data_IF_289284668797
#
_entry.id   IF_289284668797
#
_cell.length_a   1.000
_cell.length_b   1.000
_cell.length_c   1.000
_cell.angle_alpha   90.00
_cell.angle_beta   90.00
_cell.angle_gamma   90.00
#
_symmetry.space_group_name_H-M   'P 1'
#
loop_
_entity.id
_entity.type
_entity.pdbx_description
1 polymer ?
#
# COMPACT_ATOMS: atom_id res chain seq x y z
N UNK A 1 3.36 7.30 13.95
CA UNK A 1 2.42 6.42 13.58
C UNK A 1 1.55 6.85 15.23
N UNK A 2 0.23 6.87 14.01
CA UNK A 2 -1.41 6.93 14.66
C UNK A 2 -1.52 5.72 16.17
N UNK A 3 -2.08 5.87 17.31
CA UNK A 3 -1.88 4.54 17.54
C UNK A 3 -3.51 4.25 17.44
N UNK A 4 -3.86 3.27 16.76
CA UNK A 4 -5.27 2.51 16.07
C UNK A 4 -5.46 1.71 17.44
N UNK A 5 -6.60 1.94 17.90
CA UNK A 5 -7.41 0.94 18.74
C UNK A 5 -7.14 -0.19 18.85
N UNK A 6 -6.42 -0.67 20.02
CA UNK A 6 -5.81 -1.70 20.48
C UNK A 6 -6.50 -2.85 19.89
N UNK A 7 -7.77 -3.24 19.28
CA UNK A 7 -8.67 -4.42 18.74
C UNK A 7 -8.12 -5.02 18.29
N UNK A 8 -7.90 -4.03 16.91
CA UNK A 8 -6.86 -5.00 15.50
C UNK A 8 -5.77 -4.54 15.27
N UNK A 9 -4.83 -5.49 14.83
CA UNK A 9 -3.29 -5.52 14.66
C UNK A 9 -3.26 -4.61 13.42
N UNK A 10 -2.49 -3.75 12.76
CA UNK A 10 -2.24 -3.21 11.64
C UNK A 10 -1.32 -4.22 10.71
N UNK A 11 -2.20 -3.93 9.79
CA UNK A 11 -2.02 -4.93 8.46
C UNK A 11 -0.48 -4.08 8.00
N UNK A 12 0.50 -5.11 7.79
CA UNK A 12 1.80 -4.60 7.42
C UNK A 12 1.90 -4.11 6.19
N UNK A 13 2.69 -2.91 5.54
CA UNK A 13 2.49 -2.35 4.34
C UNK A 13 4.05 -2.57 4.01
N UNK A 14 4.22 -2.35 3.05
CA UNK A 14 5.84 -1.71 2.41
C UNK A 14 5.67 -0.85 1.13
N UNK A 15 6.38 0.09 0.93
CA UNK A 15 6.99 1.00 -0.07
C UNK A 15 7.40 0.07 -1.57
N UNK A 16 6.51 0.65 -2.19
CA UNK A 16 7.28 0.29 -3.61
C UNK A 16 7.96 1.23 -4.61
N UNK A 17 9.02 1.48 -4.95
CA UNK A 17 9.80 2.25 -5.70
C UNK A 17 9.75 1.76 -7.25
N UNK A 18 9.44 3.04 -7.95
CA UNK A 18 9.06 2.61 -9.79
C UNK A 18 9.78 3.70 -10.47
N UNK A 19 10.73 3.87 -11.11
CA UNK A 19 10.89 4.66 -12.13
C UNK A 19 10.04 4.33 -13.13
N UNK A 20 9.43 5.72 -13.53
CA UNK A 20 8.80 5.85 -15.03
C UNK A 20 9.81 6.33 -15.83
N UNK A 21 9.82 5.79 -17.00
CA UNK A 21 10.80 6.27 -18.08
C UNK A 21 9.77 6.69 -19.70
N UNK A 22 10.77 7.92 -20.09
CA UNK A 22 10.23 8.24 -21.60
C UNK A 22 10.60 7.49 -22.85
N UNK A 23 10.06 7.50 -23.90
CA UNK A 23 10.56 6.38 -25.09
C UNK A 23 11.65 6.18 -25.64
N UNK A 24 12.10 7.61 -24.84
CA UNK A 24 13.77 7.89 -25.20
C UNK A 24 14.80 7.45 -24.28
N UNK A 25 14.06 6.75 -22.93
CA UNK A 25 14.83 6.46 -21.75
C UNK A 25 15.09 7.24 -20.87
N UNK A 26 14.58 8.87 -20.72
CA UNK A 26 14.91 9.70 -19.89
C UNK A 26 14.27 9.48 -18.93
N UNK A 27 14.22 9.64 -17.48
CA UNK A 27 13.32 9.71 -16.72
C UNK A 27 12.20 10.61 -16.80
N UNK A 28 11.08 10.11 -16.67
CA UNK A 28 10.01 10.86 -17.11
C UNK A 28 9.32 11.28 -15.35
N UNK A 29 9.40 10.26 -14.59
CA UNK A 29 8.89 10.33 -12.80
C UNK A 29 9.62 9.53 -12.45
N UNK A 30 9.65 9.74 -10.87
CA UNK A 30 9.71 8.56 -9.46
C UNK A 30 8.49 8.58 -9.14
N UNK A 31 8.23 7.36 -9.10
CA UNK A 31 6.69 6.66 -8.22
C UNK A 31 7.00 6.26 -7.35
N UNK A 32 6.45 6.66 -5.98
CA UNK A 32 6.63 5.65 -4.68
C UNK A 32 5.26 5.04 -4.31
N UNK A 33 4.28 3.86 -4.34
CA UNK A 33 3.31 3.33 -3.99
C UNK A 33 3.50 2.73 -2.34
N UNK A 34 2.62 3.33 -1.23
CA UNK A 34 2.48 2.37 0.20
C UNK A 34 1.34 1.22 -0.35
N UNK A 35 1.90 0.14 -0.20
CA UNK A 35 1.11 -1.06 -0.42
C UNK A 35 0.88 -2.11 0.64
N UNK A 36 -0.32 -2.58 0.78
CA UNK A 36 -0.67 -3.19 1.71
C UNK A 36 -0.24 -4.55 1.68
N UNK A 37 0.50 -5.68 2.77
CA UNK A 37 0.82 -6.82 2.22
C UNK A 37 -0.46 -8.26 2.65
N UNK A 38 -1.07 -7.80 1.54
CA UNK A 38 -2.38 -8.99 2.16
C UNK A 38 -2.07 -10.18 2.19
N UNK A 39 -0.90 -10.67 1.70
CA UNK A 39 -0.73 -12.60 1.94
C UNK A 39 -1.15 -12.30 3.77
N UNK A 40 -1.01 -11.60 4.52
CA UNK A 40 -1.42 -11.32 6.50
C UNK A 40 -2.60 -10.95 6.63
N UNK A 41 -3.66 -10.69 5.45
CA UNK A 41 -5.21 -10.49 5.57
C UNK A 41 -6.34 -11.53 5.73
N UNK A 42 -6.85 -11.65 6.95
CA UNK A 42 -7.85 -12.37 7.06
C UNK A 42 -9.03 -12.17 6.59
N UNK A 43 -10.31 -12.86 5.76
CA UNK A 43 -11.56 -13.30 5.22
C UNK A 43 -12.43 -12.54 6.41
N UNK A 44 -13.14 -11.45 6.54
CA UNK A 44 -13.83 -10.61 7.53
C UNK A 44 -13.34 -10.10 8.55
N UNK A 45 -12.25 -10.23 8.60
CA UNK A 45 -11.40 -8.82 9.52
C UNK A 45 -10.98 -7.65 8.82
N UNK A 46 -10.23 -8.13 7.29
CA UNK A 46 -9.37 -7.08 6.95
C UNK A 46 -9.41 -6.11 6.00
N UNK A 47 -11.03 -6.72 5.18
CA UNK A 47 -11.45 -6.09 3.98
C UNK A 47 -13.36 -6.00 3.63
N UNK A 48 -13.78 -6.06 5.14
CA UNK A 48 -15.30 -5.35 5.14
C UNK A 48 -15.63 -4.20 4.78
N UNK A 49 -14.62 -3.11 4.79
CA UNK A 49 -14.30 -1.54 4.54
C UNK A 49 -13.97 -1.39 2.76
N UNK A 50 -14.70 -1.30 1.97
CA UNK A 50 -14.39 -0.55 0.37
C UNK A 50 -13.46 0.49 0.90
N UNK A 51 -12.63 0.77 1.17
CA UNK A 51 -11.39 1.87 0.54
C UNK A 51 -11.41 2.18 -0.95
N UNK A 52 -12.83 2.49 -1.21
CA UNK A 52 -13.29 3.82 -2.60
C UNK A 52 -13.37 4.76 -2.07
N UNK A 53 -12.20 5.78 -2.45
CA UNK A 53 -12.18 6.99 -2.20
C UNK A 53 -11.82 7.68 -3.08
#
# INVERSE_FOLDING_TARGET
>A
MVPCHTIFKPLESKFVFSIKLCLDGSIYRYKVQLVVLGNKQKYHLDYNETFAL
#
